data_IF_517552276643
#
_entry.id   IF_517552276643
#
_cell.length_a   1.000
_cell.length_b   1.000
_cell.length_c   1.000
_cell.angle_alpha   90.00
_cell.angle_beta   90.00
_cell.angle_gamma   90.00
#
_symmetry.space_group_name_H-M   'P 1'
#
loop_
_entity.id
_entity.type
_entity.pdbx_description
1 polymer ?
#
# COMPACT_ATOMS: atom_id res chain seq x y z
N UNK A 1 7.54 -30.93 -5.43
CA UNK A 1 8.72 -30.19 -3.86
C UNK A 1 7.12 -29.36 -3.48
N UNK A 2 7.20 -29.67 -1.85
CA UNK A 2 6.74 -28.78 -1.42
C UNK A 2 7.34 -28.34 -0.32
N UNK A 3 7.57 -27.08 0.42
CA UNK A 3 8.23 -25.93 1.21
C UNK A 3 7.15 -25.93 2.01
N UNK A 4 7.14 -25.95 3.84
CA UNK A 4 6.20 -25.54 4.57
C UNK A 4 7.12 -24.68 5.46
N UNK A 5 6.42 -23.80 6.35
CA UNK A 5 7.01 -22.85 7.20
C UNK A 5 8.10 -22.02 6.78
N UNK A 6 8.37 -21.77 5.57
CA UNK A 6 9.74 -20.95 5.18
C UNK A 6 9.71 -19.89 5.92
N UNK A 7 11.02 -19.78 6.00
CA UNK A 7 11.78 -18.57 6.89
C UNK A 7 12.34 -17.86 5.90
N UNK A 8 13.02 -16.26 5.92
CA UNK A 8 13.59 -15.28 5.20
C UNK A 8 14.66 -16.29 4.47
N UNK A 9 15.75 -16.69 5.00
CA UNK A 9 16.91 -17.71 4.96
C UNK A 9 16.03 -18.74 3.74
N UNK A 10 15.87 -18.88 3.70
CA UNK A 10 14.93 -19.84 2.82
C UNK A 10 14.86 -19.32 1.05
N UNK A 11 14.74 -18.12 0.92
CA UNK A 11 14.86 -17.06 0.01
C UNK A 11 16.74 -17.61 -0.73
N UNK A 12 16.27 -17.85 -1.73
CA UNK A 12 17.22 -18.47 -2.82
C UNK A 12 16.74 -18.94 -4.56
N UNK A 13 17.98 -19.27 -5.01
CA UNK A 13 17.69 -20.52 -6.19
C UNK A 13 17.69 -21.98 -5.78
N UNK A 14 16.59 -22.70 -6.11
CA UNK A 14 15.85 -23.73 -6.19
C UNK A 14 16.47 -24.55 -7.45
N UNK A 15 17.12 -25.68 -7.68
CA UNK A 15 16.97 -26.48 -8.66
C UNK A 15 16.54 -27.99 -8.34
N UNK A 16 15.46 -27.82 -9.66
CA UNK A 16 15.07 -29.60 -10.26
C UNK A 16 15.73 -30.02 -11.30
N UNK A 17 16.10 -31.25 -10.85
CA UNK A 17 17.09 -32.10 -11.68
C UNK A 17 16.15 -33.67 -12.01
N UNK A 18 16.04 -33.45 -13.22
CA UNK A 18 15.23 -35.00 -14.14
C UNK A 18 16.81 -35.39 -14.58
N UNK A 19 16.74 -36.55 -14.35
CA UNK A 19 18.38 -37.24 -15.01
C UNK A 19 16.87 -38.74 -15.47
N UNK A 20 17.21 -39.00 -17.13
CA UNK A 20 17.24 -40.28 -17.92
C UNK A 20 18.37 -41.15 -18.11
N UNK A 21 17.96 -42.09 -18.93
CA UNK A 21 19.05 -42.75 -19.48
C UNK A 21 19.94 -42.05 -20.40
N UNK A 22 19.22 -41.49 -21.22
CA UNK A 22 19.12 -40.42 -22.41
C UNK A 22 19.49 -39.22 -22.22
N UNK A 23 18.92 -38.26 -21.33
CA UNK A 23 19.08 -37.01 -21.48
C UNK A 23 18.79 -36.02 -19.72
N UNK A 24 19.58 -35.24 -19.50
CA UNK A 24 19.14 -34.32 -17.96
C UNK A 24 18.51 -33.06 -18.33
N UNK A 25 17.45 -32.73 -17.71
CA UNK A 25 16.66 -31.81 -17.45
C UNK A 25 17.33 -30.86 -16.25
N UNK A 26 17.88 -29.67 -16.10
CA UNK A 26 17.91 -29.09 -15.05
C UNK A 26 17.01 -27.76 -15.01
N UNK A 27 16.24 -27.72 -14.10
CA UNK A 27 15.29 -26.35 -14.24
C UNK A 27 15.21 -25.36 -12.82
N UNK A 28 15.61 -24.03 -13.02
CA UNK A 28 15.72 -23.58 -11.69
C UNK A 28 14.47 -22.76 -11.42
N UNK A 29 14.32 -22.19 -9.98
CA UNK A 29 13.39 -21.58 -9.53
C UNK A 29 14.18 -20.37 -8.35
N UNK A 30 13.59 -18.93 -8.22
CA UNK A 30 14.37 -18.08 -7.60
C UNK A 30 12.91 -18.28 -6.60
N UNK A 31 13.11 -18.85 -5.71
CA UNK A 31 12.14 -18.10 -4.20
C UNK A 31 12.68 -16.74 -3.37
N UNK A 32 11.39 -16.33 -3.30
CA UNK A 32 11.92 -14.80 -2.64
C UNK A 32 10.94 -15.03 -1.15
N UNK A 33 11.13 -15.28 -0.02
CA UNK A 33 10.18 -14.98 0.97
C UNK A 33 10.22 -13.97 1.71
N UNK A 34 8.97 -13.20 1.93
CA UNK A 34 8.54 -11.58 2.38
C UNK A 34 7.71 -11.82 3.22
N UNK A 35 8.35 -11.18 4.01
CA UNK A 35 7.31 -11.05 5.46
C UNK A 35 5.96 -10.20 5.32
N UNK A 36 4.87 -10.56 5.88
CA UNK A 36 3.24 -9.93 5.80
C UNK A 36 3.57 -8.30 5.96
N UNK A 37 3.12 -7.09 5.87
CA UNK A 37 3.02 -6.29 5.68
C UNK A 37 2.40 -5.81 7.23
N UNK A 38 3.14 -4.84 7.79
CA UNK A 38 2.42 -4.20 8.98
C UNK A 38 1.06 -3.44 8.54
N UNK A 39 0.53 -3.32 9.44
CA UNK A 39 -0.58 -2.37 9.69
C UNK A 39 -0.19 -1.03 9.52
N UNK A 40 -0.54 0.02 8.39
CA UNK A 40 -0.18 1.47 8.10
C UNK A 40 -0.65 2.31 9.25
N UNK A 41 0.23 3.27 9.82
CA UNK A 41 -0.77 4.54 10.03
C UNK A 41 -0.82 5.42 9.15
N UNK A 42 -1.81 5.95 9.54
CA UNK A 42 -2.48 6.74 8.65
C UNK A 42 -2.81 8.02 9.75
N UNK A 43 -2.36 9.40 9.19
CA UNK A 43 -1.98 10.71 9.49
C UNK A 43 -2.78 11.51 8.53
N UNK A 44 -3.87 12.36 9.21
CA UNK A 44 -5.04 13.47 7.90
C UNK A 44 -4.71 14.41 9.14
N UNK A 45 -4.57 15.66 8.24
CA UNK A 45 -4.53 17.14 8.53
C UNK A 45 -5.24 17.86 7.69
N UNK A 46 -6.16 18.63 8.26
CA UNK A 46 -6.55 19.54 7.51
C UNK A 46 -6.42 21.02 7.61
N UNK A 47 -6.16 21.05 5.88
CA UNK A 47 -5.97 22.48 5.83
C UNK A 47 -7.17 23.56 5.28
N UNK A 48 -7.57 24.58 5.77
CA UNK A 48 -8.78 25.17 5.23
C UNK A 48 -8.61 26.18 4.25
N UNK A 49 -8.50 25.99 2.65
CA UNK A 49 -8.35 27.39 2.09
C UNK A 49 -9.43 28.39 2.27
N UNK A 50 -9.17 29.72 1.92
CA UNK A 50 -10.08 31.01 2.34
C UNK A 50 -11.26 30.85 1.36
N UNK A 51 -11.83 29.84 0.39
CA UNK A 51 -12.67 29.48 -0.55
C UNK A 51 -13.68 28.34 -0.27
N UNK A 52 -13.37 27.50 1.19
CA UNK A 52 -14.17 26.15 1.21
C UNK A 52 -13.77 25.23 0.87
N UNK A 53 -12.50 25.55 -0.21
CA UNK A 53 -11.76 23.51 -0.58
C UNK A 53 -11.38 23.17 0.72
N UNK A 54 -11.49 22.36 1.40
CA UNK A 54 -11.13 21.24 1.89
C UNK A 54 -9.88 20.72 1.17
N UNK A 55 -8.49 21.00 1.72
CA UNK A 55 -7.63 20.19 1.57
C UNK A 55 -7.00 19.33 2.68
N UNK A 56 -6.91 18.03 1.94
CA UNK A 56 -6.03 17.27 3.49
C UNK A 56 -4.54 17.44 2.99
N UNK A 57 -3.93 17.44 4.21
CA UNK A 57 -2.19 16.76 4.15
C UNK A 57 -2.63 14.98 4.50
N UNK A 58 -2.53 14.20 3.96
CA UNK A 58 -2.32 12.89 4.22
C UNK A 58 -1.09 12.08 3.89
N UNK A 59 -0.49 12.05 5.33
CA UNK A 59 0.42 11.15 5.73
C UNK A 59 0.46 9.80 6.03
N UNK A 60 1.31 8.45 5.16
CA UNK A 60 0.87 7.03 5.51
C UNK A 60 2.54 6.55 5.65
N UNK A 61 2.50 5.92 7.14
CA UNK A 61 3.54 5.24 7.30
C UNK A 61 3.34 4.03 7.55
N UNK A 62 4.37 3.18 7.25
CA UNK A 62 4.64 1.59 7.51
C UNK A 62 5.99 1.30 7.31
N UNK A 63 6.20 1.22 8.87
CA UNK A 63 7.80 1.09 9.19
C UNK A 63 8.89 2.15 9.00
N UNK A 64 9.47 2.24 7.97
CA UNK A 64 10.98 3.03 7.18
C UNK A 64 10.05 3.78 5.95
N UNK A 65 9.10 2.78 5.81
CA UNK A 65 7.78 3.75 4.31
C UNK A 65 7.23 4.91 5.12
N UNK A 66 6.54 6.25 4.19
CA UNK A 66 6.32 6.88 4.06
C UNK A 66 5.66 7.37 3.01
N UNK A 67 4.50 8.16 3.13
CA UNK A 67 3.71 8.81 1.46
C UNK A 67 2.94 9.85 1.96
N UNK A 68 3.13 10.71 1.50
CA UNK A 68 2.83 12.09 1.93
C UNK A 68 1.79 12.61 0.31
N UNK A 69 0.75 12.72 0.80
CA UNK A 69 -0.47 13.17 -0.30
C UNK A 69 -1.36 14.22 0.04
N UNK A 70 -2.27 15.09 -1.43
CA UNK A 70 -3.43 16.00 -0.95
C UNK A 70 -3.94 15.45 -1.19
N UNK A 71 -5.02 15.22 -0.24
CA UNK A 71 -6.36 14.95 -0.91
C UNK A 71 -7.79 15.86 -0.37
N UNK A 72 -8.92 15.57 -1.40
CA UNK A 72 -9.88 16.52 -1.40
C UNK A 72 -10.65 15.59 -0.75
N UNK A 73 -12.46 15.59 -0.95
CA UNK A 73 -13.29 14.54 -0.87
C UNK A 73 -13.65 13.58 -1.72
N UNK A 74 -12.76 13.59 -2.93
CA UNK A 74 -12.73 12.75 -4.07
C UNK A 74 -11.40 12.22 -4.65
N UNK A 75 -10.15 12.84 -4.45
CA UNK A 75 -9.27 12.14 -4.97
C UNK A 75 -8.29 12.22 -3.89
N UNK A 76 -6.72 11.30 -4.13
CA UNK A 76 -5.61 11.69 -3.61
C UNK A 76 -4.30 11.95 -4.95
N UNK A 77 -3.68 13.20 -4.32
CA UNK A 77 -2.48 13.10 -5.24
C UNK A 77 -1.55 13.19 -4.21
N UNK A 78 -0.47 11.90 -4.68
CA UNK A 78 0.73 11.52 -4.19
C UNK A 78 1.97 12.57 -4.94
N UNK A 79 3.02 12.52 -3.29
CA UNK A 79 3.76 13.47 -3.76
C UNK A 79 4.57 12.54 -4.41
N UNK A 80 5.05 12.34 -5.50
CA UNK A 80 6.27 11.38 -6.14
C UNK A 80 5.88 10.21 -6.57
N UNK A 81 6.73 8.98 -6.93
CA UNK A 81 6.31 8.21 -7.68
C UNK A 81 5.54 7.20 -6.97
N UNK A 82 4.19 6.41 -8.21
CA UNK A 82 2.93 5.90 -7.28
C UNK A 82 3.09 4.55 -6.68
N UNK A 83 4.31 4.36 -6.46
CA UNK A 83 4.14 3.19 -5.04
C UNK A 83 5.24 3.28 -4.25
N UNK A 84 5.62 4.11 -3.43
CA UNK A 84 6.95 3.92 -2.68
C UNK A 84 6.70 2.76 -1.69
N UNK A 85 8.02 1.63 -1.89
CA UNK A 85 7.59 0.58 -1.17
C UNK A 85 6.18 -0.22 -0.95
N UNK A 86 5.02 0.14 -1.41
CA UNK A 86 3.79 -0.42 -2.02
C UNK A 86 2.49 0.19 -0.43
N UNK A 87 3.64 1.81 -0.72
CA UNK A 87 2.09 2.53 -0.14
C UNK A 87 1.34 3.04 -1.68
N UNK A 88 0.15 2.82 -0.98
CA UNK A 88 -0.65 3.74 -1.82
C UNK A 88 -1.99 4.55 -0.77
N UNK A 89 -2.33 6.24 -1.61
CA UNK A 89 -3.37 6.72 -0.93
C UNK A 89 -4.68 6.84 -1.89
N UNK A 90 -5.75 6.72 -1.24
CA UNK A 90 -7.11 6.93 -2.45
C UNK A 90 -8.05 7.21 -1.42
N UNK A 91 -8.95 7.49 -2.09
CA UNK A 91 -10.60 7.72 -1.49
C UNK A 91 -11.20 6.57 -1.83
N UNK A 92 -12.01 6.29 -1.43
CA UNK A 92 -12.95 4.91 -1.65
C UNK A 92 -14.30 5.36 -0.30
N UNK A 93 -15.74 5.41 -1.04
CA UNK A 93 -16.41 5.30 0.01
C UNK A 93 -16.86 6.64 1.20
N UNK A 94 -16.21 7.49 0.72
CA UNK A 94 -16.19 8.97 1.38
C UNK A 94 -15.37 8.50 3.10
N UNK A 95 -14.06 7.49 2.53
CA UNK A 95 -12.84 7.79 3.86
C UNK A 95 -11.57 7.43 2.88
N UNK A 96 -10.93 7.98 3.36
CA UNK A 96 -9.19 7.99 2.87
C UNK A 96 -8.60 6.77 3.07
N UNK A 97 -8.44 5.79 2.27
CA UNK A 97 -7.31 4.93 2.88
C UNK A 97 -6.05 4.78 2.22
N UNK A 98 -5.34 4.44 3.17
CA UNK A 98 -3.81 4.00 3.09
C UNK A 98 -3.48 2.47 2.60
N UNK A 99 -3.41 2.07 1.93
CA UNK A 99 -2.69 0.75 1.62
C UNK A 99 -1.35 0.69 1.92
N UNK A 100 -1.02 -0.78 2.29
CA UNK A 100 0.37 -1.38 1.90
C UNK A 100 0.15 -2.66 1.73
N UNK A 101 1.07 -2.81 0.76
CA UNK A 101 0.93 -4.12 0.17
C UNK A 101 2.20 -4.65 -0.46
N UNK A 102 2.39 -5.93 -0.24
CA UNK A 102 3.78 -6.55 -1.38
C UNK A 102 2.69 -7.91 -2.03
N UNK A 103 3.62 -8.97 -2.54
CA UNK A 103 3.09 -9.65 -3.80
C UNK A 103 2.56 -11.00 -2.26
N UNK A 104 2.95 -10.88 -1.09
CA UNK A 104 2.31 -11.67 -0.12
C UNK A 104 1.06 -11.59 0.41
N UNK A 105 1.24 -10.24 1.17
CA UNK A 105 0.01 -9.65 2.06
C UNK A 105 -0.34 -8.55 1.74
N UNK A 106 -1.38 -7.72 2.32
CA UNK A 106 -1.90 -6.36 2.06
C UNK A 106 -2.64 -5.93 3.16
N UNK A 107 -2.48 -5.07 4.08
CA UNK A 107 -2.99 -4.18 4.84
C UNK A 107 -3.47 -2.75 4.58
N UNK A 108 -4.61 -2.25 5.30
CA UNK A 108 -4.95 -0.75 5.61
C UNK A 108 -5.17 0.21 6.74
N UNK A 109 -5.12 1.00 6.50
CA UNK A 109 -5.73 2.09 7.75
C UNK A 109 -6.97 2.94 6.61
N UNK A 110 -7.89 3.54 7.55
CA UNK A 110 -8.95 4.53 6.73
C UNK A 110 -9.61 5.47 8.10
N UNK A 111 -9.72 6.57 7.27
CA UNK A 111 -10.33 7.92 8.48
C UNK A 111 -10.90 7.98 7.26
N UNK A 112 -12.21 8.58 8.12
CA UNK A 112 -13.96 9.23 7.03
C UNK A 112 -14.03 10.41 6.98
N UNK A 113 -14.01 11.02 6.23
CA UNK A 113 -13.87 12.16 5.45
C UNK A 113 -14.74 13.54 6.38
N UNK A 114 -16.07 12.68 6.74
CA UNK A 114 -17.44 13.80 7.05
C UNK A 114 -16.59 14.32 8.57
N UNK A 115 -15.65 13.62 9.10
CA UNK A 115 -15.10 14.30 10.85
C UNK A 115 -14.33 15.09 10.11
N UNK A 116 -13.79 15.35 9.19
CA UNK A 116 -12.00 16.24 8.95
C UNK A 116 -12.65 17.45 7.56
N UNK A 117 -13.25 17.10 7.18
CA UNK A 117 -13.88 17.96 6.29
C UNK A 117 -15.69 18.06 6.01
N UNK A 118 -16.26 18.97 6.67
CA UNK A 118 -17.22 19.09 7.05
C UNK A 118 -17.86 19.29 5.26
N UNK A 119 -19.18 18.62 5.26
CA UNK A 119 -20.02 19.14 3.80
C UNK A 119 -20.23 20.34 3.57
N UNK A 120 -19.98 21.09 2.38
CA UNK A 120 -19.94 22.73 2.05
C UNK A 120 -21.56 22.81 2.25
N UNK A 121 -21.72 23.85 3.50
CA UNK A 121 -23.28 24.07 3.26
C UNK A 121 -23.60 25.14 2.57
N UNK A 122 -24.44 24.48 1.15
CA UNK A 122 -24.63 25.17 -0.05
C UNK A 122 -25.65 26.03 0.57
N UNK A 123 -25.28 27.25 0.73
CA UNK A 123 -26.38 28.81 1.07
C UNK A 123 -27.03 28.62 -0.46
N UNK A 124 -28.30 28.47 -0.29
CA UNK A 124 -29.84 28.33 -1.34
C UNK A 124 -29.52 29.88 -0.92
N UNK A 125 -29.39 30.80 -2.14
CA UNK A 125 -29.91 32.26 -2.41
C UNK A 125 -31.11 32.46 -2.82
#
# INVERSE_FOLDING_TARGET
>A
MELRNLQKSDSGFYTGEIQTPEDKTVVEYKLLVLEPVQKPILTVDADWSSGGLCNLAVTCRAGDLSLTSTCNSSTCTQDGDSAHGGLTNFIKHGSIICNHSNPVSCSHAKVDIEGVCPPEQRKEH
#
